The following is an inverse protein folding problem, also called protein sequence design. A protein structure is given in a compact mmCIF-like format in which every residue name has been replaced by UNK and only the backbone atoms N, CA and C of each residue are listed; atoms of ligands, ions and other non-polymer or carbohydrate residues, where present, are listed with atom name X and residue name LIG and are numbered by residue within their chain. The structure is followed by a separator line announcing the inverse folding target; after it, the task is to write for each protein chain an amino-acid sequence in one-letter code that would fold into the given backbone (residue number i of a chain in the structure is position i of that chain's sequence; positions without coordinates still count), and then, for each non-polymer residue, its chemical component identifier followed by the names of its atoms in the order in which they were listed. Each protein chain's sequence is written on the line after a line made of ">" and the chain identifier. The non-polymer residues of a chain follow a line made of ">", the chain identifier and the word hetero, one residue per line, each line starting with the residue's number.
data_IF_898742089838
#
_entry.id   IF_898742089838
#
_cell.length_a   1.000
_cell.length_b   1.000
_cell.length_c   1.000
_cell.angle_alpha   90.00
_cell.angle_beta   90.00
_cell.angle_gamma   90.00
#
_symmetry.space_group_name_H-M   'P 1'
#
loop_
_entity.id
_entity.type
_entity.pdbx_description
1 polymer ?
#
# COMPACT_ATOMS: atom_id res chain seq x y z
N UNK A 1 10.31 9.44 30.51
CA UNK A 1 8.72 8.41 31.50
C UNK A 1 8.63 6.94 30.38
N UNK A 2 8.21 6.22 31.33
CA UNK A 2 7.96 4.84 31.46
C UNK A 2 6.32 4.76 30.90
N UNK A 3 6.87 4.12 29.18
CA UNK A 3 5.79 4.28 28.47
C UNK A 3 5.02 3.43 29.26
N UNK A 4 3.38 3.28 29.39
CA UNK A 4 2.69 2.15 30.16
C UNK A 4 1.92 1.30 29.03
N UNK A 5 1.26 -0.03 29.27
CA UNK A 5 1.07 -0.77 28.77
C UNK A 5 -0.57 -0.11 28.04
N UNK A 6 -1.16 0.74 28.89
CA UNK A 6 -2.05 1.01 28.69
C UNK A 6 -2.29 2.05 27.34
N UNK A 7 -0.98 2.66 27.31
CA UNK A 7 -0.55 3.90 26.37
C UNK A 7 0.11 3.23 25.22
N UNK A 8 0.47 2.15 25.50
CA UNK A 8 1.10 1.32 24.20
C UNK A 8 -0.33 1.20 23.40
N UNK A 9 -1.22 0.25 24.01
CA UNK A 9 -2.34 -0.21 23.55
C UNK A 9 -2.97 1.18 23.04
N UNK A 10 -3.48 2.23 23.50
CA UNK A 10 -3.79 3.15 22.60
C UNK A 10 -3.46 3.17 21.89
N UNK A 11 -2.11 3.65 21.94
CA UNK A 11 -1.56 3.70 20.44
C UNK A 11 -1.73 2.60 19.10
N UNK A 12 -1.88 1.43 19.70
CA UNK A 12 -2.30 0.52 18.62
C UNK A 12 -3.63 0.97 18.20
N UNK A 13 -4.60 1.07 18.61
CA UNK A 13 -5.45 1.56 18.27
C UNK A 13 -6.16 2.38 17.47
N UNK A 14 -4.74 3.52 17.71
CA UNK A 14 -5.16 4.72 16.84
C UNK A 14 -4.47 4.46 15.46
N UNK A 15 -3.45 3.77 15.59
CA UNK A 15 -2.82 3.23 14.36
C UNK A 15 -3.66 2.13 13.57
N UNK A 16 -4.25 1.10 14.26
CA UNK A 16 -5.08 0.63 13.56
C UNK A 16 -6.05 1.00 12.90
N UNK A 17 -6.91 1.69 13.60
CA UNK A 17 -7.96 2.73 12.90
C UNK A 17 -6.96 3.85 11.61
N UNK A 18 -5.65 4.26 11.89
CA UNK A 18 -5.61 5.02 10.53
C UNK A 18 -5.13 3.72 8.89
N UNK A 19 -4.68 2.61 9.42
CA UNK A 19 -4.33 1.37 8.70
C UNK A 19 -5.51 1.01 8.02
N UNK A 20 -7.11 1.12 8.74
CA UNK A 20 -8.30 0.85 8.37
C UNK A 20 -9.17 1.80 7.32
N UNK A 21 -8.07 2.92 7.10
CA UNK A 21 -8.37 4.15 6.47
C UNK A 21 -8.26 3.96 4.90
N UNK A 22 -7.02 3.00 4.93
CA UNK A 22 -6.16 2.71 3.78
C UNK A 22 -7.16 1.87 2.42
N UNK A 23 -8.41 2.75 1.94
CA UNK A 23 -9.23 1.72 1.10
C UNK A 23 -8.80 1.34 -0.09
N UNK A 24 -8.14 2.40 -0.39
CA UNK A 24 -7.67 2.59 -1.98
C UNK A 24 -6.34 2.03 -2.29
N UNK A 25 -5.65 1.71 -1.37
CA UNK A 25 -4.54 0.86 -1.62
C UNK A 25 -3.93 0.33 -2.64
N UNK A 26 -3.04 0.96 -3.29
CA UNK A 26 -2.80 0.00 -4.23
C UNK A 26 -0.93 0.16 -4.82
N UNK A 27 -0.78 -1.47 -4.63
CA UNK A 27 0.60 -1.65 -4.28
C UNK A 27 1.34 -2.11 -5.93
N UNK A 28 2.33 -1.00 -6.52
CA UNK A 28 2.61 -1.14 -7.95
C UNK A 28 3.69 -0.24 -8.20
N UNK A 29 4.40 0.19 -9.14
CA UNK A 29 4.76 1.19 -9.71
C UNK A 29 3.78 2.00 -10.60
N UNK A 30 3.69 3.11 -10.81
CA UNK A 30 3.57 4.11 -11.72
C UNK A 30 4.40 4.41 -13.01
N UNK A 31 4.32 4.21 -14.35
CA UNK A 31 5.24 4.81 -15.24
C UNK A 31 4.16 5.40 -16.24
N UNK A 32 5.13 6.72 -16.79
CA UNK A 32 4.28 6.98 -18.13
C UNK A 32 5.40 6.64 -19.34
N UNK A 33 4.88 6.50 -20.61
CA UNK A 33 5.71 5.91 -21.62
C UNK A 33 5.06 7.12 -22.99
N UNK A 34 5.94 7.31 -23.36
CA UNK A 34 5.96 8.36 -25.27
C UNK A 34 6.12 6.97 -25.60
N UNK A 35 5.17 6.55 -26.92
CA UNK A 35 5.80 6.13 -28.10
C UNK A 35 5.31 6.66 -29.44
N UNK A 36 5.50 6.04 -30.63
CA UNK A 36 5.33 6.06 -31.97
C UNK A 36 4.29 5.47 -32.24
N UNK A 37 3.83 5.79 -33.21
CA UNK A 37 2.37 5.40 -33.66
C UNK A 37 2.94 5.03 -35.02
N UNK A 38 1.94 3.48 -35.78
CA UNK A 38 2.04 2.63 -36.78
C UNK A 38 2.08 3.63 -38.50
N UNK A 39 1.29 5.43 -38.07
CA UNK A 39 1.16 6.07 -39.14
C UNK A 39 2.34 6.96 -39.86
N UNK A 40 3.29 6.05 -40.78
CA UNK A 40 4.73 6.73 -41.05
C UNK A 40 4.84 8.18 -41.12
N UNK A 41 3.52 9.04 -41.50
CA UNK A 41 3.98 10.50 -41.96
C UNK A 41 3.68 11.06 -40.10
N UNK A 42 3.67 10.38 -39.41
CA UNK A 42 3.54 10.78 -38.28
C UNK A 42 4.29 11.87 -37.39
N UNK A 43 4.23 13.01 -36.55
CA UNK A 43 5.24 13.66 -36.41
C UNK A 43 5.53 13.30 -35.22
N UNK A 44 5.30 12.10 -34.72
CA UNK A 44 6.03 11.72 -33.71
C UNK A 44 7.45 11.01 -34.12
N UNK A 45 7.43 9.94 -35.45
CA UNK A 45 8.75 9.73 -36.02
C UNK A 45 10.10 10.77 -35.86
N UNK A 46 9.69 12.02 -35.62
CA UNK A 46 10.71 13.09 -36.12
C UNK A 46 10.70 13.67 -35.01
N UNK A 47 10.81 13.24 -33.20
CA UNK A 47 11.05 13.36 -32.09
C UNK A 47 9.22 13.65 -31.69
N UNK A 48 8.75 14.00 -31.90
CA UNK A 48 7.17 14.52 -31.39
C UNK A 48 6.50 13.18 -30.81
N UNK A 49 7.10 12.31 -29.86
CA UNK A 49 6.40 10.98 -29.48
C UNK A 49 5.26 11.24 -28.89
N UNK A 50 3.98 10.29 -29.22
CA UNK A 50 2.86 10.35 -28.51
C UNK A 50 2.87 9.77 -27.59
N UNK A 51 2.10 10.64 -26.46
CA UNK A 51 2.11 10.72 -24.81
C UNK A 51 2.16 11.65 -23.95
N UNK A 52 2.33 11.20 -22.95
CA UNK A 52 2.13 10.33 -21.96
C UNK A 52 1.05 9.68 -21.73
N UNK A 53 1.47 8.04 -22.09
CA UNK A 53 0.32 7.34 -21.64
C UNK A 53 1.19 6.39 -20.04
N UNK A 54 -0.23 6.61 -19.16
CA UNK A 54 0.43 6.38 -17.99
C UNK A 54 0.31 4.46 -17.73
N UNK A 55 0.50 3.68 -16.98
CA UNK A 55 0.58 2.57 -17.01
C UNK A 55 0.77 2.13 -15.22
N UNK A 56 0.29 1.14 -14.86
CA UNK A 56 0.59 0.63 -13.28
C UNK A 56 1.01 -0.38 -13.50
N UNK A 57 2.47 -0.75 -13.27
CA UNK A 57 3.06 -2.03 -12.86
C UNK A 57 2.46 -2.69 -11.63
N UNK A 58 1.70 -3.37 -11.98
CA UNK A 58 1.83 -4.62 -10.65
C UNK A 58 1.75 -6.06 -10.54
N UNK A 59 2.61 -6.91 -9.69
CA UNK A 59 3.00 -7.71 -9.57
C UNK A 59 2.02 -8.94 -9.19
N UNK A 60 1.61 -9.88 -9.39
CA UNK A 60 0.21 -10.85 -9.20
C UNK A 60 0.07 -12.42 -9.04
N UNK A 61 0.24 -13.16 -8.36
CA UNK A 61 0.13 -14.52 -8.58
C UNK A 61 1.74 -15.20 -9.41
N UNK A 62 2.49 -14.19 -9.25
CA UNK A 62 4.18 -14.34 -9.79
C UNK A 62 4.12 -14.37 -10.99
N UNK A 63 3.82 -13.09 -11.75
CA UNK A 63 3.32 -12.13 -13.03
C UNK A 63 3.97 -10.76 -12.83
N UNK A 64 4.02 -10.30 -13.13
CA UNK A 64 4.31 -8.97 -13.69
C UNK A 64 2.83 -8.54 -14.47
N UNK A 65 1.90 -7.27 -14.04
CA UNK A 65 1.09 -6.78 -15.49
C UNK A 65 1.16 -5.63 -15.53
N UNK A 66 0.79 -4.88 -16.94
CA UNK A 66 1.39 -3.73 -16.92
C UNK A 66 -0.44 -3.46 -17.08
N UNK A 67 -0.73 -2.70 -16.63
CA UNK A 67 -2.22 -2.29 -16.78
C UNK A 67 -2.65 -0.27 -16.69
N UNK A 68 -2.94 0.02 -18.33
CA UNK A 68 -3.33 1.28 -18.94
C UNK A 68 -3.96 2.03 -18.03
N UNK A 69 -3.57 2.97 -17.44
CA UNK A 69 -4.47 3.82 -16.41
C UNK A 69 -4.62 5.04 -17.66
N UNK A 70 -6.16 5.35 -17.59
CA UNK A 70 -6.62 6.53 -18.37
C UNK A 70 -6.23 8.11 -17.35
N UNK A 71 -6.58 8.51 -17.98
CA UNK A 71 -6.62 9.91 -17.53
C UNK A 71 -7.56 10.62 -16.51
N UNK A 72 -8.19 9.98 -16.39
CA UNK A 72 -9.39 10.41 -15.02
C UNK A 72 -9.24 9.61 -14.02
N UNK A 73 -8.34 8.57 -14.06
CA UNK A 73 -7.87 7.81 -13.28
C UNK A 73 -6.64 7.65 -12.46
N UNK A 74 -5.89 8.63 -13.08
CA UNK A 74 -4.63 8.86 -13.16
C UNK A 74 -3.81 9.54 -11.09
N UNK A 75 -5.16 10.83 -11.21
CA UNK A 75 -4.97 11.02 -9.30
C UNK A 75 -5.24 9.73 -8.20
N UNK A 76 -6.10 9.03 -8.96
CA UNK A 76 -6.73 7.72 -7.43
C UNK A 76 -5.74 6.45 -7.72
N UNK A 77 -5.11 6.25 -8.74
CA UNK A 77 -4.18 5.55 -8.69
C UNK A 77 -2.54 5.99 -8.28
N UNK A 78 -2.56 7.25 -7.64
CA UNK A 78 -1.29 8.10 -7.72
C UNK A 78 -1.12 8.18 -5.92
N UNK A 79 -2.90 8.40 -5.55
CA UNK A 79 -3.23 8.53 -4.54
C UNK A 79 -3.11 6.72 -3.65
N UNK A 80 -3.37 5.80 -4.44
CA UNK A 80 -3.27 4.76 -4.05
C UNK A 80 -1.83 3.95 -3.65
N UNK A 81 -1.17 4.70 -4.26
CA UNK A 81 0.46 4.37 -4.11
C UNK A 81 0.86 4.97 -2.64
N UNK A 82 0.57 6.10 -3.23
CA UNK A 82 1.28 6.92 -1.45
C UNK A 82 0.56 5.91 -0.43
N UNK A 83 -1.18 5.85 -0.17
CA UNK A 83 -1.69 4.26 0.50
C UNK A 83 -0.85 3.60 0.60
N UNK A 84 -0.23 3.10 -0.08
CA UNK A 84 0.81 1.46 0.18
C UNK A 84 2.24 2.16 0.81
N UNK A 85 2.84 3.50 0.38
CA UNK A 85 3.54 3.99 1.39
C UNK A 85 3.25 3.77 2.89
N UNK A 86 2.11 4.74 3.36
CA UNK A 86 1.48 4.91 4.45
C UNK A 86 1.66 3.64 4.88
N UNK A 87 1.01 2.70 4.23
CA UNK A 87 0.92 1.46 5.17
C UNK A 87 2.25 0.96 5.62
N UNK A 88 3.28 1.10 4.46
CA UNK A 88 4.54 0.42 5.37
C UNK A 88 4.86 1.11 6.53
N UNK A 89 4.85 2.49 6.44
CA UNK A 89 4.93 3.34 8.07
C UNK A 89 4.24 2.97 9.08
N UNK A 90 3.08 2.79 8.57
CA UNK A 90 2.48 2.06 9.61
C UNK A 90 2.40 0.82 10.09
N UNK A 91 3.00 0.16 9.37
CA UNK A 91 3.24 -1.56 9.52
C UNK A 91 4.83 -0.98 10.67
N UNK A 92 5.51 0.08 10.47
CA UNK A 92 7.07 0.29 11.53
C UNK A 92 6.43 0.36 12.62
N UNK A 93 5.27 1.21 12.64
CA UNK A 93 5.08 2.00 13.66
C UNK A 93 4.48 1.17 15.07
N UNK A 94 3.68 0.07 14.27
CA UNK A 94 2.82 -1.33 14.84
C UNK A 94 4.07 -2.29 15.54
N UNK A 95 4.77 -2.14 14.31
CA UNK A 95 5.67 -3.30 15.29
C UNK A 95 6.74 -2.63 16.10
N UNK A 96 7.17 -1.50 16.38
CA UNK A 96 7.59 -0.71 17.28
C UNK A 96 7.00 -1.06 18.26
N UNK A 97 5.65 -0.79 18.62
CA UNK A 97 4.56 -0.74 19.76
C UNK A 97 4.29 -1.78 20.13
N UNK A 98 4.42 -3.34 19.17
CA UNK A 98 3.78 -3.84 19.46
C UNK A 98 5.22 -4.89 20.11
N UNK A 99 6.35 -4.54 19.73
CA UNK A 99 7.84 -5.01 20.41
C UNK A 99 7.59 -4.72 21.83
N UNK A 100 7.29 -3.34 22.35
CA UNK A 100 7.66 -2.91 23.53
C UNK A 100 6.34 -3.77 24.19
N UNK A 101 4.96 -4.08 23.59
CA UNK A 101 3.96 -4.90 24.47
C UNK A 101 4.77 -6.71 24.14
N UNK A 102 5.55 -6.85 23.62
CA UNK A 102 5.89 -8.32 24.05
C UNK A 102 7.17 -8.06 25.07
N UNK A 103 7.59 -7.35 25.48
CA UNK A 103 8.50 -6.98 26.51
C UNK A 103 8.03 -7.06 27.78
N UNK A 104 6.57 -6.68 27.83
CA UNK A 104 5.95 -6.37 28.70
C UNK A 104 5.03 -8.10 29.14
N UNK A 105 5.34 -8.69 28.11
CA UNK A 105 4.20 -9.57 28.23
C UNK A 105 2.73 -9.35 27.61
N UNK A 106 2.22 -8.14 27.04
CA UNK A 106 1.25 -8.32 26.71
C UNK A 106 1.10 -8.87 25.31
N UNK A 107 1.43 -8.83 24.60
CA UNK A 107 1.15 -9.06 22.68
C UNK A 107 1.27 -10.87 23.44
N UNK A 108 1.65 -11.72 23.98
CA UNK A 108 1.58 -12.82 23.93
C UNK A 108 -0.14 -13.47 24.31
N UNK A 109 -0.38 -12.31 25.09
CA UNK A 109 -1.87 -12.68 25.94
C UNK A 109 -3.10 -12.18 24.55
N UNK A 110 -2.58 -11.42 24.08
CA UNK A 110 -3.10 -10.96 22.87
C UNK A 110 -3.25 -11.68 21.71
N UNK A 111 -2.09 -12.53 21.41
CA UNK A 111 -1.94 -13.62 20.60
C UNK A 111 -2.64 -14.57 20.37
N UNK A 112 -2.68 -14.92 22.30
CA UNK A 112 -3.60 -16.43 22.80
C UNK A 112 -5.09 -15.82 22.40
N UNK A 113 -5.20 -14.42 22.13
CA UNK A 113 -6.86 -14.57 22.41
C UNK A 113 -7.42 -14.16 20.66
N UNK A 114 -6.60 -13.56 19.97
CA UNK A 114 -6.84 -14.07 18.36
C UNK A 114 -6.63 -15.32 18.08
N UNK A 115 -5.87 -16.03 18.39
CA UNK A 115 -6.05 -18.01 18.03
C UNK A 115 -7.20 -18.24 18.18
N UNK A 116 -7.81 -17.92 19.55
CA UNK A 116 -9.57 -18.76 19.82
C UNK A 116 -10.01 -18.04 19.12
N UNK A 117 -10.10 -16.65 18.86
CA UNK A 117 -11.37 -16.00 17.90
C UNK A 117 -11.33 -16.47 16.41
N UNK A 118 -10.26 -17.14 15.85
CA UNK A 118 -9.77 -17.67 14.41
C UNK A 118 -10.20 -19.14 14.23
N UNK A 119 -10.39 -19.62 15.53
CA UNK A 119 -11.17 -21.09 15.61
C UNK A 119 -12.39 -21.24 15.44
N UNK A 120 -13.32 -20.34 15.71
CA UNK A 120 -14.69 -19.97 15.27
C UNK A 120 -15.38 -20.22 13.66
N UNK A 121 -14.28 -19.82 12.79
CA UNK A 121 -14.21 -19.77 11.78
C UNK A 121 -14.17 -21.41 11.06
N UNK A 122 -15.31 -22.47 11.12
CA UNK A 122 -16.05 -23.28 10.87
C UNK A 122 -16.82 -23.33 9.81
#
# INVERSE_FOLDING_TARGET
>A
MKTTEASLRRKRAALLRDLARLSGLLHGAYLERFSTCSRPRCACHDGRKHGPRSYLIVYRQKRQRQLYIRQADRAVVQRGLRQHEKLIHLVRELTDVNLQLLRAGGLATDAKADLRRGGRHE
#
